data_IF_981093359872
#
_entry.id   IF_981093359872
#
_cell.length_a   1.000
_cell.length_b   1.000
_cell.length_c   1.000
_cell.angle_alpha   90.00
_cell.angle_beta   90.00
_cell.angle_gamma   90.00
#
_symmetry.space_group_name_H-M   'P 1'
#
loop_
_entity.id
_entity.type
_entity.pdbx_description
1 polymer ?
#
# COMPACT_ATOMS: atom_id res chain seq x y z
N UNK A 1 -21.84 20.85 7.81
CA UNK A 1 -20.45 21.02 8.10
C UNK A 1 -19.63 20.03 7.35
N UNK A 2 -18.97 19.93 5.96
CA UNK A 2 -19.19 19.22 4.91
C UNK A 2 -17.46 19.22 5.18
N UNK A 3 -17.14 17.97 5.79
CA UNK A 3 -15.55 17.58 6.11
C UNK A 3 -15.60 16.88 5.10
N UNK A 4 -13.99 17.89 4.77
CA UNK A 4 -13.44 17.39 3.69
C UNK A 4 -12.93 15.67 4.04
N UNK A 5 -13.78 15.04 2.99
CA UNK A 5 -13.66 13.54 3.18
C UNK A 5 -12.16 13.37 3.11
N UNK A 6 -10.75 12.92 3.91
CA UNK A 6 -9.80 12.46 3.61
C UNK A 6 -9.64 11.56 2.95
N UNK A 7 -8.97 10.88 2.06
CA UNK A 7 -8.74 9.63 1.51
C UNK A 7 -7.91 8.48 2.96
N UNK A 8 -8.06 7.56 3.02
CA UNK A 8 -7.66 6.96 4.42
C UNK A 8 -6.53 5.89 3.87
N UNK A 9 -5.28 6.29 3.86
CA UNK A 9 -4.11 5.47 3.20
C UNK A 9 -3.53 4.33 4.12
N UNK A 10 -3.00 3.16 3.39
CA UNK A 10 -2.13 1.91 4.31
C UNK A 10 -1.00 2.08 3.41
N UNK A 11 0.45 1.72 4.31
CA UNK A 11 1.31 1.41 3.56
C UNK A 11 2.28 0.43 4.27
N UNK A 12 2.48 -0.97 2.97
CA UNK A 12 3.17 -2.11 3.46
C UNK A 12 4.39 -1.81 3.25
N UNK A 13 5.56 -1.98 3.96
CA UNK A 13 6.60 -2.40 3.44
C UNK A 13 7.62 -2.82 5.00
N UNK A 14 7.93 -3.70 4.15
CA UNK A 14 8.62 -5.26 5.34
C UNK A 14 10.15 -4.15 5.56
N UNK A 15 10.50 -3.19 4.94
CA UNK A 15 11.85 -2.22 5.05
C UNK A 15 11.02 -1.93 6.06
N UNK A 16 11.73 -1.48 7.53
CA UNK A 16 11.13 -0.35 8.74
C UNK A 16 11.65 0.82 8.25
N UNK A 17 12.95 1.04 8.00
CA UNK A 17 13.52 2.27 7.30
C UNK A 17 12.79 3.10 6.23
N UNK A 18 12.82 2.43 5.41
CA UNK A 18 11.72 2.75 4.17
C UNK A 18 10.14 2.81 4.27
N UNK A 19 9.49 2.00 5.42
CA UNK A 19 8.62 2.52 6.16
C UNK A 19 8.28 3.83 6.73
N UNK A 20 9.01 3.95 7.77
CA UNK A 20 9.02 5.40 8.53
C UNK A 20 9.21 6.92 7.00
N UNK A 21 10.14 6.48 6.22
CA UNK A 21 10.11 7.31 5.37
C UNK A 21 8.85 7.65 4.18
N UNK A 22 8.45 6.77 4.31
CA UNK A 22 7.35 6.65 3.28
C UNK A 22 5.51 6.72 4.14
N UNK A 23 5.84 6.58 5.69
CA UNK A 23 5.00 6.85 6.17
C UNK A 23 4.60 8.73 6.44
N UNK A 24 5.95 9.08 6.91
CA UNK A 24 6.23 10.62 6.90
C UNK A 24 5.96 11.44 5.61
N UNK A 25 6.22 11.01 4.09
CA UNK A 25 5.73 11.36 3.15
C UNK A 25 4.09 11.72 3.10
N UNK A 26 3.77 10.19 3.25
CA UNK A 26 2.23 10.38 3.52
C UNK A 26 1.37 11.13 4.61
N UNK A 27 1.95 11.70 5.38
CA UNK A 27 1.44 12.61 6.48
C UNK A 27 1.92 13.68 6.20
N UNK A 28 2.45 13.81 5.20
CA UNK A 28 2.74 15.64 4.38
C UNK A 28 2.11 16.10 3.33
N UNK A 29 1.09 14.73 3.18
CA UNK A 29 0.10 15.35 1.84
C UNK A 29 -1.31 15.48 2.36
N UNK A 30 -1.64 16.91 2.07
CA UNK A 30 -2.91 17.46 2.12
C UNK A 30 -4.09 16.17 1.65
N UNK A 31 -5.09 16.26 2.27
CA UNK A 31 -6.04 15.63 1.99
C UNK A 31 -5.85 13.94 2.14
N UNK A 32 -4.58 13.63 2.64
CA UNK A 32 -4.56 12.41 3.06
C UNK A 32 -4.65 11.72 4.33
N UNK A 33 -5.03 11.13 4.88
CA UNK A 33 -5.09 10.16 6.43
C UNK A 33 -4.16 8.87 6.11
N UNK A 34 -3.03 9.04 6.91
CA UNK A 34 -2.24 7.47 7.22
C UNK A 34 -3.30 6.89 8.43
N UNK A 35 -3.53 5.94 8.17
CA UNK A 35 -4.24 4.84 8.89
C UNK A 35 -3.35 3.78 9.60
N UNK A 36 -2.50 3.37 8.40
CA UNK A 36 -2.09 1.87 8.71
C UNK A 36 -0.31 2.04 8.11
N UNK A 37 0.88 1.95 9.11
CA UNK A 37 1.72 1.34 8.57
C UNK A 37 2.14 -0.09 9.26
N UNK A 38 2.49 -0.93 8.03
CA UNK A 38 3.07 -2.24 8.32
C UNK A 38 4.01 -2.45 7.57
N UNK A 39 4.86 -3.32 8.39
CA UNK A 39 6.32 -4.01 8.33
C UNK A 39 5.68 -5.82 8.02
N UNK A 40 4.47 -5.99 8.37
CA UNK A 40 3.97 -7.61 8.48
C UNK A 40 2.67 -7.36 8.02
N UNK A 41 2.45 -8.90 7.32
CA UNK A 41 0.89 -8.52 6.75
C UNK A 41 0.00 -8.71 7.97
N UNK A 42 0.59 -9.82 9.10
CA UNK A 42 0.28 -9.96 10.11
C UNK A 42 -0.10 -8.26 11.10
N UNK A 43 0.55 -7.56 11.33
CA UNK A 43 0.18 -6.02 11.44
C UNK A 43 -0.71 -5.39 10.88
N UNK A 44 -0.70 -5.60 9.20
CA UNK A 44 -2.21 -5.43 8.55
C UNK A 44 -3.05 -5.57 8.62
N UNK A 45 -3.34 -6.86 8.96
CA UNK A 45 -4.60 -7.57 9.10
C UNK A 45 -5.16 -7.37 10.39
N UNK A 46 -4.44 -6.96 11.48
CA UNK A 46 -4.79 -7.18 13.37
C UNK A 46 -4.60 -5.84 12.90
N UNK A 47 -4.45 -4.71 12.33
CA UNK A 47 -5.18 -3.45 12.22
C UNK A 47 -6.17 -2.98 12.79
N UNK A 48 -7.31 -2.13 13.75
CA UNK A 48 -8.57 -1.82 13.65
C UNK A 48 -9.21 -0.68 12.44
N UNK A 49 -8.14 -0.13 12.15
CA UNK A 49 -8.19 0.73 10.83
C UNK A 49 -8.15 -0.22 9.36
N UNK A 50 -7.90 -1.51 9.67
CA UNK A 50 -7.94 -2.48 7.71
C UNK A 50 -9.83 -2.61 7.99
N UNK A 51 -10.01 -2.16 6.75
CA UNK A 51 -8.98 -1.82 5.18
C UNK A 51 -9.30 -0.33 5.60
N UNK A 52 -8.63 -0.03 4.67
CA UNK A 52 -8.38 1.66 4.12
C UNK A 52 -8.72 2.18 2.97
N UNK A 53 -8.68 3.34 2.54
CA UNK A 53 -9.35 3.26 0.58
C UNK A 53 -8.25 2.97 -0.14
N UNK A 54 -7.02 3.45 0.46
CA UNK A 54 -5.83 2.77 -0.57
C UNK A 54 -4.90 2.25 0.45
N UNK A 55 -4.61 0.96 -0.04
CA UNK A 55 -3.53 0.34 0.01
C UNK A 55 -2.27 0.38 -0.73
N UNK A 56 -0.83 0.62 -0.43
CA UNK A 56 0.29 1.13 -0.83
C UNK A 56 1.09 -0.16 -0.28
N UNK A 57 1.67 -0.84 -1.50
CA UNK A 57 2.55 -2.20 -1.37
C UNK A 57 3.63 -2.50 -1.98
N UNK A 58 4.52 -2.51 -1.46
CA UNK A 58 5.93 -2.71 -1.75
C UNK A 58 6.47 -4.21 -1.43
N UNK A 59 6.89 -5.00 -2.16
CA UNK A 59 7.28 -6.39 -1.95
C UNK A 59 9.10 -6.31 -2.23
N UNK A 60 9.68 -6.46 -0.73
CA UNK A 60 10.37 -6.77 -0.64
C UNK A 60 11.70 -8.17 -0.70
N UNK A 61 12.75 -8.16 -1.35
CA UNK A 61 13.28 -9.74 -1.41
C UNK A 61 13.64 -10.48 -0.06
N UNK A 62 12.89 -12.13 -0.06
CA UNK A 62 13.05 -12.79 1.25
C UNK A 62 11.77 -12.78 1.90
N UNK A 63 10.80 -11.84 1.84
CA UNK A 63 9.10 -11.46 2.49
C UNK A 63 8.59 -13.33 1.92
N UNK A 64 8.28 -13.97 2.91
CA UNK A 64 7.67 -15.07 2.87
C UNK A 64 6.13 -15.21 2.69
N UNK A 65 5.20 -14.08 2.34
CA UNK A 65 3.92 -13.76 1.30
C UNK A 65 4.29 -13.01 0.50
N UNK A 66 4.13 -13.62 -0.74
CA UNK A 66 3.59 -13.00 -1.92
C UNK A 66 2.99 -11.97 -2.44
N UNK A 67 3.43 -10.97 -3.19
CA UNK A 67 2.23 -9.66 -3.73
C UNK A 67 1.32 -9.73 -4.22
N UNK A 68 0.84 -11.41 -4.59
CA UNK A 68 -0.01 -11.79 -5.49
C UNK A 68 -1.20 -11.81 -4.16
N UNK A 69 -0.72 -12.25 -3.32
CA UNK A 69 -1.80 -12.84 -2.24
C UNK A 69 -1.81 -11.46 -1.02
N UNK A 70 -0.93 -10.68 -1.15
CA UNK A 70 -1.44 -9.56 -0.61
C UNK A 70 -2.02 -8.32 -1.03
N UNK A 71 -2.04 -8.47 -2.64
CA UNK A 71 -3.02 -7.75 -3.59
C UNK A 71 -4.61 -8.48 -3.40
N UNK A 72 -4.47 -9.93 -3.52
CA UNK A 72 -6.40 -10.26 -3.48
C UNK A 72 -6.58 -10.03 -1.91
N UNK A 73 -5.84 -10.02 -0.86
CA UNK A 73 -6.69 -9.41 0.20
C UNK A 73 -7.05 -8.50 0.72
N UNK A 74 -6.31 -7.31 0.34
CA UNK A 74 -6.48 -6.08 -0.12
C UNK A 74 -7.76 -5.63 -1.00
N UNK A 75 -7.87 -6.37 -2.00
CA UNK A 75 -8.88 -6.05 -2.83
C UNK A 75 -10.17 -6.80 -2.15
N UNK A 76 -10.50 -7.72 -1.67
CA UNK A 76 -10.91 -8.85 -0.91
C UNK A 76 -12.03 -7.98 -0.07
N UNK A 77 -10.52 -7.30 0.73
CA UNK A 77 -11.50 -6.04 1.87
C UNK A 77 -11.73 -4.86 0.97
N UNK A 78 -11.83 -4.71 -0.40
CA UNK A 78 -12.20 -3.55 -0.76
C UNK A 78 -11.50 -1.89 -1.54
N UNK A 79 -10.06 -2.44 -0.73
CA UNK A 79 -9.28 -1.42 -0.55
C UNK A 79 -8.86 -1.21 -1.96
N UNK A 80 -8.54 -0.02 -2.46
CA UNK A 80 -7.98 0.08 -3.94
C UNK A 80 -6.48 -0.45 -3.79
N UNK A 81 -5.73 -0.75 -4.47
CA UNK A 81 -4.06 -1.47 -4.30
C UNK A 81 -3.13 -0.64 -5.25
N UNK A 82 -2.26 -0.10 -4.74
CA UNK A 82 -1.53 0.33 -5.23
C UNK A 82 -0.16 -0.34 -4.99
N UNK A 83 0.77 -0.83 -6.28
CA UNK A 83 2.04 -1.83 -6.28
C UNK A 83 3.29 -0.53 -6.39
N UNK A 84 4.37 -0.74 -5.46
CA UNK A 84 5.70 -0.17 -5.76
C UNK A 84 6.57 -1.32 -6.08
N UNK A 85 7.04 -0.85 -7.92
CA UNK A 85 8.40 -2.13 -8.14
C UNK A 85 9.29 -2.15 -7.44
N UNK A 86 9.93 -2.76 -6.64
CA UNK A 86 10.93 -3.12 -6.17
C UNK A 86 12.26 -3.63 -6.94
N UNK A 87 13.08 -2.87 -7.09
CA UNK A 87 14.35 -3.29 -7.89
C UNK A 87 14.64 -4.38 -7.29
N UNK A 88 15.05 -5.57 -8.14
CA UNK A 88 14.94 -7.38 -7.78
C UNK A 88 14.43 -8.12 -6.94
N UNK A 89 13.10 -7.42 -6.85
CA UNK A 89 11.67 -8.98 -6.31
C UNK A 89 11.51 -9.35 -7.50
N UNK A 90 10.94 -10.79 -7.30
CA UNK A 90 9.90 -11.60 -8.61
C UNK A 90 8.95 -10.83 -8.65
N UNK A 91 8.95 -10.66 -9.61
CA UNK A 91 7.98 -9.58 -10.50
C UNK A 91 6.72 -10.61 -11.22
N UNK A 92 6.98 -12.10 -11.13
CA UNK A 92 5.65 -12.89 -11.59
C UNK A 92 4.65 -12.16 -11.02
N UNK A 93 3.54 -11.36 -11.14
CA UNK A 93 1.86 -11.64 -11.35
C UNK A 93 1.63 -12.54 -11.94
N UNK A 94 0.31 -12.82 -10.88
CA UNK A 94 -0.56 -13.71 -11.33
C UNK A 94 -1.16 -13.34 -12.32
N UNK A 95 -1.96 -13.76 -13.17
CA UNK A 95 -2.78 -13.37 -14.65
C UNK A 95 -4.11 -12.60 -13.95
N UNK A 96 -4.54 -13.08 -13.33
CA UNK A 96 -5.51 -12.77 -12.37
C UNK A 96 -5.92 -11.72 -11.49
N UNK A 97 -4.27 -11.14 -11.07
CA UNK A 97 -3.85 -10.05 -10.15
C UNK A 97 -3.56 -8.92 -10.62
N UNK A 98 -3.12 -8.92 -12.07
CA UNK A 98 -3.04 -7.41 -12.78
C UNK A 98 -3.80 -6.62 -13.02
N UNK A 99 -4.98 -7.16 -13.04
CA UNK A 99 -6.67 -6.22 -13.16
C UNK A 99 -7.28 -6.10 -11.60
N UNK A 100 -6.28 -6.27 -10.41
CA UNK A 100 -6.93 -6.08 -9.26
C UNK A 100 -5.92 -4.68 -8.90
N UNK A 101 -5.20 -4.15 -9.16
CA UNK A 101 -4.10 -3.12 -8.53
C UNK A 101 -3.79 -2.33 -9.41
N UNK A 102 -3.00 -0.92 -9.52
CA UNK A 102 -2.35 -0.16 -10.13
C UNK A 102 -0.79 -0.47 -9.88
N UNK A 103 -0.20 -0.52 -10.77
CA UNK A 103 1.66 -0.54 -10.37
C UNK A 103 1.95 0.41 -10.80
N UNK A 104 3.39 1.05 -10.23
CA UNK A 104 3.91 2.07 -10.40
C UNK A 104 5.46 1.77 -10.09
N UNK A 105 6.47 2.54 -10.57
CA UNK A 105 7.46 2.49 -10.55
C UNK A 105 8.17 3.44 -9.41
N UNK A 106 7.38 3.95 -8.98
CA UNK A 106 7.87 4.61 -7.40
C UNK A 106 7.07 4.59 -6.62
N UNK A 107 7.33 5.05 -4.93
CA UNK A 107 6.21 5.53 -4.47
C UNK A 107 5.66 7.38 -4.59
N UNK A 108 6.38 7.81 -4.63
CA UNK A 108 6.09 9.42 -5.48
C UNK A 108 4.75 9.39 -6.06
N UNK A 109 4.98 8.37 -7.64
CA UNK A 109 4.31 8.24 -8.49
C UNK A 109 2.85 7.78 -7.35
N UNK A 110 2.59 7.05 -6.72
CA UNK A 110 1.83 6.37 -5.92
C UNK A 110 1.16 7.39 -5.14
N UNK A 111 1.33 8.68 -4.22
CA UNK A 111 1.19 9.74 -4.08
C UNK A 111 0.46 10.54 -4.99
N UNK A 112 0.76 11.01 -5.91
CA UNK A 112 -0.01 11.48 -7.37
C UNK A 112 -0.32 11.09 -7.98
N UNK A 113 -1.16 9.65 -7.85
CA UNK A 113 -2.21 8.68 -8.11
C UNK A 113 -3.41 8.65 -7.03
N UNK A 114 -2.92 9.30 -6.20
CA UNK A 114 -4.01 9.15 -4.57
C UNK A 114 -4.18 10.64 -4.70
N UNK A 115 -3.36 11.52 -4.38
CA UNK A 115 -3.43 12.99 -4.58
C UNK A 115 -4.11 14.00 -5.46
N UNK A 116 -3.90 13.43 -6.80
CA UNK A 116 -4.77 14.03 -8.22
C UNK A 116 -6.22 13.77 -8.42
#
# INVERSE_FOLDING_TARGET
MSGATHTTVGVFDADPRSLAVKSAALEAVPGLELRIAAESLGQMLTSPAFPTDVMIVEQRPGERVSINYKIRVCRLADARVIVVRSAGAPSELAPDVTSLMTPVATFEEAIELIAG
#
